data_IF_388098935379
#
_entry.id   IF_388098935379
#
_cell.length_a   1.000
_cell.length_b   1.000
_cell.length_c   1.000
_cell.angle_alpha   90.00
_cell.angle_beta   90.00
_cell.angle_gamma   90.00
#
_symmetry.space_group_name_H-M   'P 1'
#
loop_
_entity.id
_entity.type
_entity.pdbx_description
1 polymer ?
#
# COMPACT_ATOMS: atom_id res chain seq x y z
N UNK A 1 76.61 -6.19 -6.47
CA UNK A 1 75.65 -5.83 -7.62
C UNK A 1 74.45 -5.51 -7.77
N UNK A 2 73.48 -4.64 -7.00
CA UNK A 2 71.67 -4.29 -7.17
C UNK A 2 71.57 -3.78 -8.93
N UNK A 3 70.86 -4.05 -9.50
CA UNK A 3 70.40 -3.14 -10.42
C UNK A 3 69.24 -2.16 -9.79
N UNK A 4 68.95 -1.39 -10.24
CA UNK A 4 68.10 -0.04 -9.90
C UNK A 4 66.86 -0.49 -9.97
N UNK A 5 65.87 0.65 -9.22
CA UNK A 5 64.93 0.24 -9.06
C UNK A 5 64.21 0.63 -10.81
N UNK A 6 63.62 -0.14 -11.22
CA UNK A 6 63.01 -0.49 -12.24
C UNK A 6 60.70 -0.31 -11.98
N UNK A 7 61.06 1.12 -12.64
CA UNK A 7 59.44 1.03 -12.80
C UNK A 7 58.72 -0.18 -13.46
N UNK A 8 57.84 -0.11 -12.50
CA UNK A 8 56.74 -1.85 -12.84
C UNK A 8 55.70 -0.90 -13.59
N UNK A 9 56.41 -0.04 -14.59
CA UNK A 9 55.30 -0.06 -15.59
C UNK A 9 53.91 -0.98 -16.15
N UNK A 10 52.92 -0.80 -16.31
CA UNK A 10 51.71 -1.43 -16.81
C UNK A 10 52.20 -2.46 -17.97
N UNK A 11 53.21 -1.71 -18.50
CA UNK A 11 53.34 -2.68 -20.05
C UNK A 11 54.44 -3.72 -19.10
N UNK A 12 55.11 -3.97 -18.24
CA UNK A 12 56.01 -4.84 -17.82
C UNK A 12 54.89 -5.38 -16.89
N UNK A 13 53.89 -5.35 -16.18
CA UNK A 13 52.89 -6.08 -15.88
C UNK A 13 51.79 -6.84 -16.95
N UNK A 14 51.46 -6.18 -18.27
CA UNK A 14 51.14 -7.49 -18.76
C UNK A 14 52.24 -8.13 -19.54
N UNK A 15 53.32 -8.36 -19.93
CA UNK A 15 54.52 -9.29 -20.37
C UNK A 15 54.53 -10.38 -18.66
N UNK A 16 54.63 -9.85 -17.69
CA UNK A 16 54.94 -10.99 -16.64
C UNK A 16 53.25 -12.06 -16.60
N UNK A 17 51.85 -11.31 -16.85
CA UNK A 17 50.95 -11.85 -17.04
C UNK A 17 50.63 -12.65 -18.15
N UNK A 18 51.82 -12.50 -19.58
CA UNK A 18 51.59 -13.48 -20.38
C UNK A 18 52.81 -14.36 -20.56
N UNK A 19 53.64 -13.91 -19.83
CA UNK A 19 54.47 -15.18 -19.09
C UNK A 19 54.48 -16.22 -18.00
N UNK A 20 53.40 -15.76 -16.82
CA UNK A 20 52.95 -16.70 -15.79
C UNK A 20 51.40 -16.49 -15.85
N UNK A 21 50.68 -17.51 -16.69
CA UNK A 21 49.36 -17.74 -16.72
C UNK A 21 49.01 -17.77 -14.98
N UNK A 22 48.34 -16.69 -14.53
CA UNK A 22 47.49 -17.44 -13.35
C UNK A 22 46.64 -18.31 -13.15
N UNK A 23 46.68 -19.08 -12.45
CA UNK A 23 45.92 -20.30 -11.90
C UNK A 23 44.16 -20.01 -11.53
N UNK A 24 43.64 -19.27 -12.25
CA UNK A 24 41.83 -18.99 -12.14
C UNK A 24 41.32 -20.32 -11.91
N UNK A 25 41.02 -20.51 -10.56
CA UNK A 25 39.32 -21.31 -10.95
C UNK A 25 38.25 -21.04 -11.64
N UNK A 26 38.11 -20.16 -11.26
CA UNK A 26 36.37 -19.24 -11.76
C UNK A 26 36.63 -17.35 -12.22
N UNK A 27 35.73 -16.94 -13.02
CA UNK A 27 36.30 -15.90 -13.29
C UNK A 27 35.13 -15.24 -12.67
N UNK A 28 35.14 -13.51 -12.74
CA UNK A 28 34.25 -12.80 -12.18
C UNK A 28 33.06 -12.86 -12.49
N UNK A 29 31.51 -12.85 -11.59
CA UNK A 29 30.65 -12.44 -11.72
C UNK A 29 29.69 -11.10 -12.55
N UNK A 30 28.84 -11.62 -13.39
CA UNK A 30 28.23 -10.45 -14.07
C UNK A 30 27.44 -9.60 -12.49
N UNK A 31 27.56 -8.68 -13.02
CA UNK A 31 26.38 -7.44 -12.01
C UNK A 31 25.15 -7.98 -11.46
N UNK A 32 24.56 -8.72 -10.58
CA UNK A 32 23.42 -8.80 -10.26
C UNK A 32 23.44 -10.51 -9.73
N UNK A 33 24.98 -10.75 -9.74
CA UNK A 33 25.10 -12.44 -9.61
C UNK A 33 25.74 -12.40 -8.55
N UNK A 34 25.69 -13.43 -7.55
CA UNK A 34 26.26 -14.10 -6.59
C UNK A 34 27.29 -14.77 -6.73
N UNK A 35 28.34 -14.90 -6.03
CA UNK A 35 29.30 -15.72 -5.92
C UNK A 35 28.85 -17.03 -5.07
N UNK A 36 28.82 -18.35 -5.56
CA UNK A 36 28.78 -19.45 -4.61
C UNK A 36 29.84 -20.38 -4.86
N UNK A 37 30.70 -20.38 -3.38
CA UNK A 37 32.15 -21.15 -3.30
C UNK A 37 31.06 -23.00 -3.67
N UNK A 38 32.40 -23.33 -4.24
CA UNK A 38 31.87 -25.31 -4.70
C UNK A 38 32.14 -25.70 -3.14
N UNK A 39 31.63 -26.95 -2.40
CA UNK A 39 31.65 -27.39 -1.35
C UNK A 39 33.08 -28.67 -1.22
N UNK A 40 33.72 -28.61 -2.79
CA UNK A 40 34.94 -29.54 -2.96
C UNK A 40 36.08 -29.25 -2.92
N UNK A 41 36.09 -27.11 -3.15
CA UNK A 41 37.58 -26.57 -3.69
C UNK A 41 37.41 -24.95 -2.74
N UNK A 42 37.76 -24.83 -1.83
CA UNK A 42 37.79 -23.18 -1.21
C UNK A 42 37.86 -22.28 -2.11
N UNK A 43 39.08 -22.60 -3.12
CA UNK A 43 39.40 -21.24 -3.71
C UNK A 43 38.02 -20.82 -5.10
N UNK A 44 37.42 -22.23 -5.61
CA UNK A 44 36.79 -22.02 -6.60
C UNK A 44 34.92 -21.59 -6.42
N UNK A 45 34.55 -20.31 -6.87
CA UNK A 45 33.33 -20.21 -6.87
C UNK A 45 32.25 -19.88 -8.27
N UNK A 46 30.93 -20.44 -8.57
CA UNK A 46 30.25 -20.61 -9.09
C UNK A 46 28.75 -18.99 -9.39
N UNK A 47 28.84 -18.40 -10.65
CA UNK A 47 27.97 -17.09 -10.23
C UNK A 47 26.36 -18.17 -10.30
N UNK A 48 25.94 -17.62 -9.41
CA UNK A 48 24.18 -17.48 -9.20
C UNK A 48 23.53 -16.53 -9.31
N UNK A 49 22.39 -16.51 -10.25
CA UNK A 49 21.33 -15.11 -10.20
C UNK A 49 20.62 -15.29 -9.07
N UNK A 50 20.56 -14.19 -8.28
CA UNK A 50 19.42 -13.60 -7.67
C UNK A 50 18.34 -13.89 -8.16
N UNK A 51 17.42 -14.37 -7.22
CA UNK A 51 15.78 -14.02 -7.27
C UNK A 51 14.70 -12.13 -6.79
N UNK A 52 13.96 -12.30 -8.12
CA UNK A 52 13.18 -10.80 -8.41
C UNK A 52 12.99 -10.41 -6.43
N UNK A 53 13.52 -9.35 -5.99
CA UNK A 53 13.39 -8.50 -4.88
C UNK A 53 14.74 -9.16 -3.82
N UNK A 54 15.60 -9.40 -4.45
CA UNK A 54 16.71 -9.79 -3.65
C UNK A 54 18.06 -8.61 -3.93
N UNK A 55 18.78 -8.69 -3.51
CA UNK A 55 20.30 -7.70 -3.72
C UNK A 55 21.46 -8.67 -3.45
N UNK A 56 22.64 -8.45 -4.32
CA UNK A 56 23.66 -8.82 -4.06
C UNK A 56 24.69 -8.36 -2.79
N UNK A 57 24.99 -9.33 -2.19
CA UNK A 57 26.21 -9.04 -0.72
C UNK A 57 27.30 -8.98 -1.22
N UNK A 58 27.96 -7.82 -1.90
CA UNK A 58 29.30 -8.20 -1.56
C UNK A 58 30.62 -8.27 -0.69
N UNK A 59 31.01 -9.21 -0.98
CA UNK A 59 32.54 -9.26 -0.21
C UNK A 59 33.57 -8.21 -0.26
N UNK A 60 33.71 -7.42 0.65
CA UNK A 60 35.15 -6.32 -0.10
C UNK A 60 36.52 -7.72 -0.29
N UNK A 61 36.93 -7.71 -1.60
CA UNK A 61 37.52 -8.85 -2.01
C UNK A 61 39.47 -8.03 -1.98
N UNK A 62 39.88 -7.11 -1.11
CA UNK A 62 40.90 -6.89 -1.05
C UNK A 62 41.38 -6.40 0.72
N UNK A 63 42.01 -7.09 1.45
CA UNK A 63 42.53 -7.19 2.70
C UNK A 63 42.89 -7.97 3.25
N UNK A 64 44.01 -8.11 3.89
CA UNK A 64 44.13 -9.17 5.25
C UNK A 64 43.60 -9.13 5.65
N UNK A 65 43.24 -10.42 7.04
CA UNK A 65 42.19 -9.90 8.04
C UNK A 65 42.14 -9.28 9.28
N UNK A 66 43.24 -8.64 9.19
CA UNK A 66 42.92 -7.74 10.34
C UNK A 66 42.93 -6.41 10.30
N UNK A 67 41.69 -6.26 10.19
CA UNK A 67 40.87 -4.72 10.25
C UNK A 67 39.98 -4.66 11.12
N UNK A 68 39.35 -4.19 12.04
CA UNK A 68 38.93 -4.17 13.09
C UNK A 68 37.54 -3.27 12.46
N UNK A 69 36.51 -3.59 12.32
CA UNK A 69 34.73 -3.39 12.36
C UNK A 69 35.33 -2.13 13.48
N UNK A 70 35.41 -0.67 12.83
CA UNK A 70 34.50 0.34 13.45
C UNK A 70 35.57 1.81 12.20
N UNK A 71 34.06 1.65 11.07
CA UNK A 71 34.08 3.21 10.36
C UNK A 71 32.74 2.81 9.93
N UNK A 72 31.51 3.42 10.54
CA UNK A 72 30.58 3.52 10.20
C UNK A 72 30.74 5.12 9.57
N UNK A 73 29.94 5.32 8.67
CA UNK A 73 29.44 6.53 8.75
C UNK A 73 29.05 7.70 9.81
N UNK A 74 29.69 8.57 9.96
CA UNK A 74 29.17 9.86 10.91
C UNK A 74 27.83 9.89 11.02
N UNK A 75 27.54 9.63 12.11
CA UNK A 75 25.61 10.31 11.91
C UNK A 75 25.01 11.69 11.03
N UNK A 76 23.82 11.60 11.27
CA UNK A 76 22.95 12.69 11.19
C UNK A 76 21.65 12.02 11.89
N UNK A 77 21.74 12.93 13.02
CA UNK A 77 20.47 12.99 14.34
C UNK A 77 19.31 13.21 13.97
N UNK A 78 18.10 12.27 14.20
CA UNK A 78 16.66 12.73 13.56
C UNK A 78 16.08 11.84 13.34
N UNK A 79 15.30 10.81 14.44
CA UNK A 79 13.94 10.81 14.50
C UNK A 79 13.53 9.15 13.61
N UNK A 80 13.12 8.58 14.31
CA UNK A 80 12.10 7.57 14.15
C UNK A 80 12.06 6.53 12.84
N UNK A 81 12.61 5.22 12.94
CA UNK A 81 12.16 4.17 12.61
C UNK A 81 13.15 4.11 10.93
N UNK A 82 14.16 3.17 11.11
CA UNK A 82 14.94 2.46 9.92
C UNK A 82 15.50 1.12 11.15
N UNK A 83 15.04 -0.03 11.20
CA UNK A 83 15.91 -1.41 11.27
C UNK A 83 16.40 -1.40 10.06
N UNK A 84 17.51 -0.90 9.83
CA UNK A 84 18.91 -0.71 9.18
C UNK A 84 19.67 -2.12 10.02
N UNK A 85 18.79 -3.66 9.87
CA UNK A 85 18.76 -4.70 10.52
C UNK A 85 20.43 -5.08 9.41
N UNK A 86 21.41 -5.36 9.05
CA UNK A 86 22.29 -6.16 9.04
C UNK A 86 22.30 -7.35 9.84
N UNK A 87 21.64 -8.30 9.72
CA UNK A 87 21.47 -9.77 10.03
C UNK A 87 22.46 -10.43 9.40
N UNK A 88 23.64 -10.43 9.86
CA UNK A 88 25.48 -10.97 9.34
C UNK A 88 24.73 -12.82 9.69
N UNK A 89 24.87 -12.95 8.58
CA UNK A 89 24.24 -14.98 8.46
C UNK A 89 25.91 -15.34 9.20
N UNK A 90 25.58 -16.45 9.91
CA UNK A 90 26.62 -17.17 10.54
C UNK A 90 27.82 -17.63 9.56
N UNK A 91 27.52 -17.73 8.36
CA UNK A 91 28.33 -17.88 7.03
C UNK A 91 28.41 -16.42 6.72
N UNK A 92 29.78 -16.16 6.20
CA UNK A 92 30.22 -14.93 5.62
C UNK A 92 30.38 -15.22 4.38
N UNK A 93 28.99 -16.13 3.59
CA UNK A 93 29.02 -16.06 2.44
C UNK A 93 28.71 -14.89 1.76
N UNK A 94 29.33 -14.38 0.48
CA UNK A 94 28.77 -13.78 -0.65
C UNK A 94 27.28 -13.86 -0.98
N UNK A 95 25.98 -13.84 -1.04
CA UNK A 95 24.78 -14.37 -0.86
C UNK A 95 23.88 -13.16 -1.22
N UNK A 96 22.81 -13.87 -1.92
CA UNK A 96 21.45 -12.85 -2.27
C UNK A 96 21.02 -12.45 -1.19
N UNK A 97 20.50 -11.46 -0.65
CA UNK A 97 19.54 -11.18 0.53
C UNK A 97 18.09 -10.39 0.15
N UNK A 98 17.05 -10.53 0.64
CA UNK A 98 15.82 -10.25 0.50
C UNK A 98 15.96 -8.24 0.73
N UNK A 99 15.60 -7.48 0.03
CA UNK A 99 15.37 -6.47 0.60
C UNK A 99 14.05 -5.86 1.70
N UNK A 100 14.59 -4.79 2.51
CA UNK A 100 13.40 -4.80 3.58
C UNK A 100 12.62 -3.90 3.06
N UNK A 101 10.98 -4.62 4.06
CA UNK A 101 9.72 -4.04 3.51
C UNK A 101 9.53 -2.15 2.82
N UNK A 102 8.96 -2.00 2.01
CA UNK A 102 9.21 -0.76 1.83
C UNK A 102 10.17 -0.31 0.83
N UNK A 103 10.85 -1.49 0.02
CA UNK A 103 12.46 -0.99 -0.97
C UNK A 103 12.06 -1.94 -1.86
N UNK A 104 12.58 -1.85 -3.03
CA UNK A 104 12.64 -2.99 -4.25
C UNK A 104 14.04 -3.11 -5.19
N UNK A 105 14.38 -4.20 -5.27
CA UNK A 105 15.73 -4.18 -5.56
C UNK A 105 16.10 -3.45 -6.92
N UNK A 106 16.89 -2.98 -7.16
CA UNK A 106 17.76 -2.20 -8.49
C UNK A 106 17.68 -3.46 -10.05
N UNK A 107 17.64 -2.96 -10.82
CA UNK A 107 17.46 -3.81 -12.13
C UNK A 107 18.53 -4.50 -12.01
N UNK A 108 19.63 -4.29 -11.45
CA UNK A 108 21.19 -4.62 -11.56
C UNK A 108 21.45 -5.55 -10.25
N UNK A 109 20.62 -5.55 -9.12
CA UNK A 109 20.21 -6.22 -8.17
C UNK A 109 21.53 -6.11 -7.12
N UNK A 110 21.86 -4.78 -7.27
CA UNK A 110 23.33 -4.37 -6.61
C UNK A 110 23.19 -3.69 -5.26
N UNK A 111 21.57 -3.07 -4.82
CA UNK A 111 20.98 -2.47 -3.99
C UNK A 111 19.47 -2.73 -3.94
N UNK A 112 18.89 -1.65 -2.33
CA UNK A 112 17.44 -1.85 -2.93
C UNK A 112 17.14 -0.31 -2.56
N UNK A 113 16.31 -0.16 -3.49
CA UNK A 113 15.95 1.22 -4.21
C UNK A 113 14.69 1.89 -3.17
N UNK A 114 14.27 3.00 -2.62
CA UNK A 114 12.86 3.26 -1.49
C UNK A 114 11.80 2.98 -2.62
N UNK A 115 10.95 2.60 -2.33
CA UNK A 115 9.78 2.64 -3.43
C UNK A 115 9.55 3.78 -3.83
N UNK A 116 9.08 4.99 -4.77
CA UNK A 116 8.58 6.15 -5.08
C UNK A 116 6.90 5.47 -5.10
N UNK A 117 6.64 6.05 -4.15
CA UNK A 117 4.82 6.70 -4.35
C UNK A 117 4.39 7.17 -5.10
N UNK A 118 3.99 6.48 -6.46
CA UNK A 118 2.52 6.87 -7.35
C UNK A 118 1.71 6.95 -7.09
N UNK A 119 1.36 8.71 -6.99
CA UNK A 119 0.06 9.16 -6.44
C UNK A 119 -0.74 8.63 -8.25
N UNK A 120 -2.21 8.64 -7.82
CA UNK A 120 -2.45 8.24 -9.28
C UNK A 120 -2.47 9.40 -9.90
N UNK A 121 -1.62 9.38 -10.79
CA UNK A 121 -1.13 10.63 -11.55
C UNK A 121 -2.49 11.55 -12.15
N UNK A 122 -2.60 12.67 -12.71
CA UNK A 122 -3.48 13.78 -13.04
C UNK A 122 -4.02 13.24 -14.20
N UNK A 123 -2.96 12.03 -15.38
CA UNK A 123 -3.18 12.03 -16.09
C UNK A 123 -4.20 10.12 -16.67
N UNK A 124 -4.85 9.66 -14.96
CA UNK A 124 -5.15 8.67 -15.22
C UNK A 124 -6.48 8.64 -15.61
N UNK A 125 -7.02 7.92 -16.61
CA UNK A 125 -8.36 8.12 -17.16
C UNK A 125 -9.12 7.11 -16.60
N UNK A 126 -9.32 6.62 -15.04
CA UNK A 126 -10.04 6.26 -13.99
C UNK A 126 -10.35 7.30 -13.29
N UNK A 127 -9.22 8.08 -12.41
CA UNK A 127 -9.44 9.29 -11.64
C UNK A 127 -10.60 10.19 -12.68
N UNK A 128 -10.48 10.52 -13.47
CA UNK A 128 -11.25 11.25 -14.15
C UNK A 128 -12.91 10.84 -14.26
N UNK A 129 -12.86 9.68 -14.50
CA UNK A 129 -14.32 8.38 -14.62
C UNK A 129 -14.63 8.66 -13.28
N UNK A 130 -14.43 8.38 -12.60
CA UNK A 130 -14.51 8.26 -10.49
C UNK A 130 -14.75 9.92 -10.32
N UNK A 131 -14.31 10.93 -10.76
CA UNK A 131 -14.70 12.42 -10.63
C UNK A 131 -15.94 13.21 -11.64
N UNK A 132 -15.80 12.33 -12.56
CA UNK A 132 -17.01 12.93 -13.28
C UNK A 132 -18.44 12.06 -13.05
N UNK A 133 -18.54 10.88 -12.40
CA UNK A 133 -19.70 9.82 -12.32
C UNK A 133 -19.82 10.82 -10.48
N UNK A 134 -18.86 11.24 -9.68
CA UNK A 134 -19.31 11.55 -9.04
C UNK A 134 -20.08 13.19 -8.41
N UNK A 135 -19.34 13.96 -10.19
CA UNK A 135 -20.11 15.38 -10.24
C UNK A 135 -21.46 15.22 -10.58
N UNK A 136 -21.66 14.33 -11.53
CA UNK A 136 -23.06 13.99 -12.09
C UNK A 136 -24.41 13.58 -11.05
N UNK A 137 -23.81 12.27 -10.06
CA UNK A 137 -24.56 11.88 -8.76
C UNK A 137 -24.96 12.93 -8.05
N UNK A 138 -24.00 13.66 -7.80
CA UNK A 138 -23.87 15.51 -7.00
C UNK A 138 -24.94 16.50 -7.12
N UNK A 139 -24.84 16.81 -9.04
CA UNK A 139 -25.62 17.37 -9.91
C UNK A 139 -27.03 17.24 -9.63
N UNK A 140 -27.27 15.68 -9.78
CA UNK A 140 -28.56 15.18 -9.49
C UNK A 140 -29.48 15.53 -8.36
N UNK A 141 -28.92 14.95 -7.69
CA UNK A 141 -29.06 15.11 -6.25
C UNK A 141 -29.33 16.44 -5.62
N UNK A 142 -28.54 17.25 -5.59
CA UNK A 142 -28.93 18.43 -5.71
C UNK A 142 -29.74 19.21 -6.59
N UNK A 143 -30.24 19.16 -7.88
CA UNK A 143 -31.52 18.95 -8.45
C UNK A 143 -32.74 18.49 -7.71
N UNK A 144 -32.83 17.30 -7.49
CA UNK A 144 -34.43 16.44 -6.49
C UNK A 144 -34.33 17.27 -5.20
N UNK A 145 -32.79 17.71 -4.04
CA UNK A 145 -32.90 18.53 -3.48
C UNK A 145 -33.51 19.78 -3.53
N UNK A 146 -33.41 20.48 -4.52
CA UNK A 146 -33.79 22.04 -4.64
C UNK A 146 -35.57 21.94 -5.31
N UNK A 147 -35.89 20.46 -5.94
CA UNK A 147 -37.57 20.62 -6.84
C UNK A 147 -38.08 20.28 -5.30
N UNK A 148 -37.53 18.78 -4.42
CA UNK A 148 -37.95 18.98 -3.00
C UNK A 148 -38.76 20.36 -2.22
N UNK A 149 -37.23 21.28 -2.58
CA UNK A 149 -37.31 22.08 -1.63
C UNK A 149 -38.07 23.24 -2.26
N UNK A 150 -38.46 23.15 -3.46
CA UNK A 150 -39.12 24.66 -4.12
C UNK A 150 -40.79 23.80 -3.67
N UNK A 151 -40.97 22.54 -4.04
CA UNK A 151 -42.56 21.69 -3.94
C UNK A 151 -42.84 21.37 -2.50
N UNK A 152 -42.19 22.06 -1.56
CA UNK A 152 -42.47 21.32 0.02
C UNK A 152 -43.91 21.59 0.40
N UNK A 153 -44.85 22.16 -0.39
CA UNK A 153 -46.50 21.97 -0.04
C UNK A 153 -47.30 21.02 -0.96
N UNK A 154 -46.61 19.93 -1.41
CA UNK A 154 -47.19 19.06 -2.74
C UNK A 154 -47.61 18.45 -1.64
N UNK A 155 -48.82 17.91 -2.14
CA UNK A 155 -49.31 16.73 -0.96
C UNK A 155 -48.64 15.49 -0.71
N UNK A 156 -47.89 15.10 -2.00
CA UNK A 156 -46.88 13.80 -2.35
C UNK A 156 -45.38 13.87 -1.36
N UNK A 157 -45.25 15.17 -1.38
CA UNK A 157 -43.85 15.23 -0.56
C UNK A 157 -44.42 15.27 1.13
N UNK A 158 -45.45 15.88 1.69
CA UNK A 158 -46.32 15.66 2.63
C UNK A 158 -46.49 14.34 3.13
N UNK A 159 -46.74 13.84 2.50
CA UNK A 159 -47.41 12.36 2.67
C UNK A 159 -45.91 11.13 2.69
N UNK A 160 -45.03 11.69 2.29
CA UNK A 160 -43.44 10.54 2.25
C UNK A 160 -43.08 11.23 3.43
N UNK A 161 -42.97 12.07 4.32
CA UNK A 161 -42.34 12.01 5.73
C UNK A 161 -40.97 12.82 5.48
N UNK A 162 -41.21 13.99 5.79
CA UNK A 162 -40.31 15.02 5.60
C UNK A 162 -39.39 14.73 6.15
N UNK A 163 -38.83 14.91 7.28
CA UNK A 163 -37.53 14.51 8.25
C UNK A 163 -36.55 13.52 6.97
N UNK A 164 -37.83 12.08 7.20
CA UNK A 164 -37.15 10.54 6.84
C UNK A 164 -36.44 11.18 5.00
N UNK A 165 -37.13 12.16 4.47
CA UNK A 165 -36.33 12.25 3.07
C UNK A 165 -35.53 13.23 3.51
N UNK A 166 -35.48 14.02 3.91
CA UNK A 166 -34.08 15.01 4.08
C UNK A 166 -32.98 14.26 4.48
N UNK A 167 -33.49 13.14 5.62
CA UNK A 167 -32.11 12.30 6.42
C UNK A 167 -31.78 11.09 4.50
N UNK A 168 -32.45 10.74 4.16
CA UNK A 168 -31.77 9.70 2.59
C UNK A 168 -31.28 10.91 1.94
N UNK A 169 -31.77 11.95 1.12
CA UNK A 169 -30.94 13.30 0.92
C UNK A 169 -29.38 13.37 1.08
N UNK A 170 -29.52 13.37 2.68
CA UNK A 170 -28.35 14.37 3.07
C UNK A 170 -27.26 12.95 2.84
N UNK A 171 -27.61 11.85 3.22
CA UNK A 171 -26.58 10.38 2.81
C UNK A 171 -25.95 10.46 1.28
N UNK A 172 -27.29 10.63 0.71
CA UNK A 172 -26.94 10.49 -0.81
C UNK A 172 -26.11 11.26 -1.34
N UNK A 173 -25.85 12.73 -0.89
CA UNK A 173 -25.17 13.76 -0.83
C UNK A 173 -23.94 13.52 0.01
N UNK A 174 -23.60 13.36 0.62
CA UNK A 174 -22.57 13.04 1.77
C UNK A 174 -21.88 11.77 0.86
N UNK A 175 -22.16 10.88 0.87
CA UNK A 175 -21.56 9.76 -0.50
C UNK A 175 -21.37 10.14 -1.53
N UNK A 176 -21.53 11.11 -2.55
CA UNK A 176 -20.87 11.70 -3.56
C UNK A 176 -19.66 12.65 -2.97
N UNK A 177 -20.11 13.08 -1.77
CA UNK A 177 -18.82 14.53 -1.61
C UNK A 177 -17.58 13.75 -1.20
N UNK A 178 -18.21 12.01 0.11
CA UNK A 178 -16.75 11.87 0.36
C UNK A 178 -15.49 11.55 -0.62
N UNK A 179 -15.92 10.77 -2.09
CA UNK A 179 -14.59 10.28 -2.41
C UNK A 179 -14.18 11.46 -3.68
N UNK A 180 -15.06 12.91 -3.27
CA UNK A 180 -14.42 14.18 -4.19
C UNK A 180 -13.39 14.99 -3.12
N UNK A 181 -13.79 15.04 -2.10
CA UNK A 181 -13.47 15.42 -0.55
C UNK A 181 -11.90 14.49 -0.80
N UNK A 182 -12.04 13.55 -0.63
CA UNK A 182 -10.97 12.30 -0.76
C UNK A 182 -9.56 12.53 -1.61
N UNK A 183 -10.33 12.88 -3.03
CA UNK A 183 -9.36 13.10 -4.40
C UNK A 183 -8.67 14.67 -4.33
N UNK A 184 -9.29 15.29 -3.36
CA UNK A 184 -8.45 16.93 -3.32
C UNK A 184 -7.21 16.74 -2.67
N UNK A 185 -7.60 15.78 -1.26
CA UNK A 185 -6.60 15.87 -0.24
C UNK A 185 -5.31 14.75 -0.86
N UNK A 186 -4.27 15.13 -0.52
CA UNK A 186 -3.06 14.70 -0.37
C UNK A 186 -3.31 13.52 0.82
N UNK A 187 -2.79 12.23 0.56
CA UNK A 187 -3.23 10.94 1.88
C UNK A 187 -2.85 11.38 3.34
N UNK A 188 -3.69 12.05 3.82
CA UNK A 188 -3.25 11.83 5.82
C UNK A 188 -3.92 10.99 6.15
N UNK A 189 -3.45 10.53 7.61
CA UNK A 189 -4.05 9.78 8.20
C UNK A 189 -5.66 9.73 8.95
N UNK A 190 -5.91 11.38 8.65
CA UNK A 190 -6.87 11.97 9.11
C UNK A 190 -8.02 11.82 7.60
N UNK A 191 -7.62 11.88 6.45
CA UNK A 191 -8.27 11.60 5.30
C UNK A 191 -8.56 10.07 4.81
N UNK A 192 -7.38 8.86 5.25
CA UNK A 192 -7.57 7.67 5.15
C UNK A 192 -8.36 7.11 6.26
N UNK A 193 -8.40 7.58 7.41
CA UNK A 193 -9.78 7.37 8.43
C UNK A 193 -11.21 7.60 8.30
N UNK A 194 -10.63 8.53 7.67
CA UNK A 194 -12.47 9.14 6.89
C UNK A 194 -12.89 8.54 5.36
N UNK A 195 -12.38 8.38 4.77
CA UNK A 195 -11.89 7.71 3.77
C UNK A 195 -12.52 6.14 4.10
N UNK A 196 -12.41 5.33 4.86
CA UNK A 196 -13.11 3.92 5.32
C UNK A 196 -14.17 4.36 5.93
N UNK A 197 -14.23 5.32 7.02
CA UNK A 197 -16.02 5.79 7.93
C UNK A 197 -16.86 6.46 7.04
N UNK A 198 -16.60 7.12 6.11
CA UNK A 198 -17.50 8.30 5.83
C UNK A 198 -18.73 7.29 4.97
N UNK A 199 -18.16 6.14 3.54
CA UNK A 199 -19.53 5.28 2.86
C UNK A 199 -19.83 4.59 3.51
N UNK A 200 -19.26 4.06 4.30
CA UNK A 200 -19.99 3.30 5.82
C UNK A 200 -21.27 3.75 6.48
N UNK A 201 -20.89 4.66 7.31
CA UNK A 201 -21.64 5.96 7.69
C UNK A 201 -23.10 6.16 6.61
N UNK A 202 -22.64 7.02 5.53
CA UNK A 202 -23.58 7.38 4.68
C UNK A 202 -24.34 5.66 4.17
N UNK A 203 -24.57 4.72 3.70
CA UNK A 203 -24.94 3.71 3.41
C UNK A 203 -25.92 3.76 4.72
N UNK A 204 -25.12 3.62 6.01
CA UNK A 204 -25.67 3.17 6.98
C UNK A 204 -27.45 4.35 6.94
N UNK A 205 -26.82 5.32 6.72
CA UNK A 205 -28.04 6.41 7.39
C UNK A 205 -29.27 6.26 5.88
N UNK A 206 -28.66 5.69 5.02
CA UNK A 206 -29.71 5.74 3.68
C UNK A 206 -30.41 4.38 4.16
N UNK A 207 -29.82 3.63 4.75
CA UNK A 207 -30.43 2.05 5.01
C UNK A 207 -31.50 2.35 5.71
N UNK A 208 -31.28 2.89 6.95
CA UNK A 208 -31.96 3.15 8.06
C UNK A 208 -33.61 4.05 7.71
N UNK A 209 -32.77 4.97 6.60
CA UNK A 209 -34.22 5.84 6.34
C UNK A 209 -35.23 5.13 5.43
N UNK A 210 -34.79 4.39 4.43
CA UNK A 210 -35.75 3.53 4.01
C UNK A 210 -36.41 2.16 4.23
N UNK A 211 -35.77 1.57 5.34
CA UNK A 211 -36.29 0.80 6.59
C UNK A 211 -37.17 1.76 7.26
N UNK A 212 -37.14 2.57 7.91
CA UNK A 212 -38.29 3.70 8.65
C UNK A 212 -39.25 3.80 7.89
N UNK A 213 -39.53 3.85 6.60
CA UNK A 213 -40.05 4.10 5.28
C UNK A 213 -41.07 2.91 5.04
N UNK A 214 -40.47 1.98 4.67
CA UNK A 214 -41.02 0.23 4.40
C UNK A 214 -41.82 -0.16 5.96
N UNK A 215 -40.80 0.04 7.06
CA UNK A 215 -41.79 -0.39 7.83
C UNK A 215 -43.19 0.34 8.31
N UNK A 216 -43.26 1.72 8.02
CA UNK A 216 -44.23 2.60 8.44
C UNK A 216 -45.90 1.97 7.28
N UNK A 217 -44.98 1.57 5.94
CA UNK A 217 -45.96 1.31 5.17
C UNK A 217 -46.99 0.29 5.16
N UNK A 218 -45.42 -0.76 5.72
CA UNK A 218 -46.32 -2.04 5.95
C UNK A 218 -47.19 -2.17 7.11
N UNK A 219 -47.36 -1.39 8.62
CA UNK A 219 -48.17 -1.24 9.07
C UNK A 219 -49.56 -1.05 8.68
N UNK A 220 -49.56 0.04 8.11
CA UNK A 220 -50.94 0.31 7.70
C UNK A 220 -51.29 -0.65 6.91
N UNK A 221 -50.46 -1.93 5.92
CA UNK A 221 -51.39 -2.81 5.28
C UNK A 221 -51.33 -3.84 6.50
N UNK A 222 -50.68 -4.17 7.43
CA UNK A 222 -51.59 -5.16 8.44
C UNK A 222 -52.48 -4.59 9.35
N UNK A 223 -52.56 -3.36 9.45
CA UNK A 223 -53.33 -2.64 10.05
C UNK A 223 -55.01 -2.80 9.63
N UNK A 224 -54.62 -2.66 8.48
CA UNK A 224 -56.26 -2.45 7.12
C UNK A 224 -56.72 -4.23 6.66
N UNK A 225 -55.84 -5.09 6.80
CA UNK A 225 -56.04 -6.83 6.37
C UNK A 225 -55.57 -7.41 7.75
N UNK A 226 -56.47 -8.04 8.36
CA UNK A 226 -56.39 -8.63 9.40
C UNK A 226 -56.34 -10.38 8.88
N UNK A 227 -56.39 -10.59 7.67
CA UNK A 227 -56.33 -11.66 6.89
C UNK A 227 -54.50 -12.11 6.87
N UNK A 228 -53.65 -11.00 6.69
CA UNK A 228 -52.48 -11.06 6.63
C UNK A 228 -51.65 -11.32 8.50
N UNK A 229 -52.49 -11.39 8.61
CA UNK A 229 -51.91 -11.02 10.61
C UNK A 229 -50.99 -12.46 10.81
N UNK A 230 -51.72 -13.41 10.14
CA UNK A 230 -50.66 -14.75 9.61
C UNK A 230 -49.61 -15.10 9.58
N UNK A 231 -49.33 -14.18 8.02
CA UNK A 231 -47.89 -14.00 7.80
C UNK A 231 -46.81 -13.57 9.13
N UNK A 232 -46.23 -14.33 9.48
CA UNK A 232 -45.25 -13.89 10.34
C UNK A 232 -44.17 -13.46 9.31
N UNK A 233 -44.16 -12.25 9.07
CA UNK A 233 -42.70 -11.17 8.49
C UNK A 233 -41.49 -11.91 9.46
N UNK A 234 -40.57 -12.83 9.38
CA UNK A 234 -39.34 -12.37 10.36
C UNK A 234 -38.71 -10.87 10.22
N UNK A 235 -39.01 -10.31 11.45
CA UNK A 235 -39.06 -9.08 11.58
C UNK A 235 -37.22 -9.25 11.68
N UNK A 236 -36.89 -9.13 10.80
CA UNK A 236 -35.46 -9.26 11.01
C UNK A 236 -35.01 -7.73 12.60
N UNK A 237 -35.51 -8.39 13.51
CA UNK A 237 -34.69 -7.26 15.18
C UNK A 237 -33.36 -7.34 14.74
N UNK A 238 -32.76 -6.44 14.50
CA UNK A 238 -32.09 -5.84 14.60
C UNK A 238 -32.02 -5.83 15.80
N UNK A 239 -31.64 -6.65 16.69
CA UNK A 239 -31.48 -6.11 18.20
C UNK A 239 -30.30 -5.72 18.98
N UNK A 240 -30.70 -4.39 18.43
CA UNK A 240 -29.20 -3.01 19.26
C UNK A 240 -29.72 -3.82 20.73
N UNK A 241 -29.28 -5.22 21.36
CA UNK A 241 -29.29 -5.48 22.51
C UNK A 241 -27.87 -5.89 22.81
N UNK A 242 -26.82 -5.44 22.50
CA UNK A 242 -25.06 -5.79 22.29
C UNK A 242 -24.17 -5.06 23.48
N UNK A 243 -24.96 -3.51 23.32
CA UNK A 243 -24.54 -2.59 24.12
C UNK A 243 -25.37 -2.12 25.63
N UNK A 244 -26.19 -2.47 26.26
CA UNK A 244 -26.54 -2.16 27.16
C UNK A 244 -26.79 -3.17 28.92
N UNK A 245 -26.02 -4.18 28.04
CA UNK A 245 -25.72 -5.02 29.59
C UNK A 245 -25.20 -5.94 29.89
N UNK A 246 -23.25 -4.82 30.34
CA UNK A 246 -22.17 -4.63 31.25
C UNK A 246 -23.13 -4.04 32.21
N UNK A 247 -23.03 -4.48 33.28
CA UNK A 247 -23.70 -3.82 34.33
C UNK A 247 -24.94 -3.90 34.83
N UNK A 248 -25.53 -4.97 35.60
CA UNK A 248 -25.54 -4.77 36.41
C UNK A 248 -26.14 -6.48 37.39
#
# INVERSE_FOLDING_TARGET
MVPPEGQFNETVAQELRQLYPYSICSRSCRLGQATRYAQDSPCCWRCSDCSPGQYVLWRPTSGPADIPQYRWPLGGSGDAGSEAAYVATVNNEAGCRPCPPGTQSYANRTGCQMLEFEFLGPRNPMLFGVAAWSLAGLMACVGVGITYVCKWRTPVILASGRDTTLFLLFGMMASYVAPIALMMGRPSTTICALGTMAPGLCITICYAAIFTRTKRIAQIFLVSSPVCANYHFPTISYDFNIMSSQSR
#
